data_IF_456651195219
#
_entry.id   IF_456651195219
#
_cell.length_a   1.000
_cell.length_b   1.000
_cell.length_c   1.000
_cell.angle_alpha   90.00
_cell.angle_beta   90.00
_cell.angle_gamma   90.00
#
_symmetry.space_group_name_H-M   'P 1'
#
loop_
_entity.id
_entity.type
_entity.pdbx_description
1 polymer ?
#
# COMPACT_ATOMS: atom_id res chain seq x y z
N UNK A 1 31.38 -28.42 -64.62
CA UNK A 1 30.69 -29.08 -64.09
C UNK A 1 29.38 -28.79 -63.36
N UNK A 2 28.41 -30.06 -62.97
CA UNK A 2 27.20 -29.29 -62.44
C UNK A 2 27.25 -29.22 -61.35
N UNK A 3 26.80 -28.07 -60.42
CA UNK A 3 26.48 -27.53 -59.02
C UNK A 3 25.46 -28.47 -58.46
N UNK A 4 25.87 -29.35 -57.40
CA UNK A 4 24.70 -30.36 -56.53
C UNK A 4 23.90 -29.53 -56.11
N UNK A 5 22.65 -30.42 -56.02
CA UNK A 5 21.42 -29.41 -55.91
C UNK A 5 21.37 -29.02 -54.17
N UNK A 6 20.15 -28.07 -53.99
CA UNK A 6 20.30 -27.54 -52.52
C UNK A 6 20.00 -28.67 -51.87
N UNK A 7 20.51 -29.52 -50.43
CA UNK A 7 20.08 -31.11 -50.02
C UNK A 7 18.92 -30.00 -48.87
N UNK A 8 18.05 -30.43 -48.14
CA UNK A 8 17.00 -30.15 -46.95
C UNK A 8 17.75 -29.29 -46.05
N UNK A 9 19.04 -29.23 -45.84
CA UNK A 9 19.96 -28.48 -45.13
C UNK A 9 20.40 -27.38 -45.13
N UNK A 10 20.44 -27.31 -46.39
CA UNK A 10 20.77 -25.59 -47.18
C UNK A 10 19.89 -25.00 -46.42
N UNK A 11 20.92 -23.36 -46.37
CA UNK A 11 20.27 -22.33 -45.98
C UNK A 11 18.99 -22.01 -46.90
N UNK A 12 18.39 -21.07 -46.53
CA UNK A 12 17.21 -20.33 -47.50
C UNK A 12 18.10 -19.25 -48.19
N UNK A 13 18.17 -19.66 -49.26
CA UNK A 13 18.38 -19.00 -50.43
C UNK A 13 18.30 -18.57 -51.43
N UNK A 14 18.66 -17.43 -52.27
CA UNK A 14 18.16 -17.27 -54.00
C UNK A 14 18.67 -18.84 -54.82
N UNK A 15 18.32 -18.58 -55.97
CA UNK A 15 18.88 -19.98 -57.12
C UNK A 15 20.04 -19.82 -57.42
N UNK A 16 20.54 -18.37 -57.30
CA UNK A 16 21.90 -17.77 -57.95
C UNK A 16 23.13 -19.18 -57.09
N UNK A 17 23.74 -19.38 -57.42
CA UNK A 17 24.93 -20.51 -56.85
C UNK A 17 26.47 -19.08 -56.53
N UNK A 18 26.18 -19.30 -57.72
CA UNK A 18 27.41 -17.77 -57.46
C UNK A 18 27.33 -16.55 -56.04
N UNK A 19 26.54 -16.65 -55.86
CA UNK A 19 26.06 -15.84 -54.79
C UNK A 19 26.85 -15.88 -53.47
N UNK A 20 27.22 -17.27 -52.83
CA UNK A 20 28.05 -18.24 -52.08
C UNK A 20 28.82 -18.75 -52.43
N UNK A 21 28.84 -19.48 -53.47
CA UNK A 21 29.90 -20.41 -53.74
C UNK A 21 30.96 -19.99 -54.76
N UNK A 22 31.90 -20.52 -54.95
CA UNK A 22 32.93 -20.33 -56.29
C UNK A 22 33.34 -21.76 -56.98
N UNK A 23 32.99 -21.37 -58.05
CA UNK A 23 33.96 -22.48 -58.86
C UNK A 23 35.06 -23.43 -58.67
N UNK A 24 36.37 -22.00 -57.96
CA UNK A 24 37.59 -22.64 -57.51
C UNK A 24 37.14 -23.10 -55.95
N UNK A 25 36.51 -22.66 -55.29
CA UNK A 25 35.86 -23.13 -53.42
C UNK A 25 34.53 -23.02 -53.27
N UNK A 26 34.06 -24.81 -53.53
CA UNK A 26 32.87 -24.86 -53.19
C UNK A 26 32.24 -24.70 -51.78
N UNK A 27 33.15 -25.09 -51.05
CA UNK A 27 32.92 -25.03 -49.10
C UNK A 27 34.39 -24.33 -49.07
N UNK A 28 34.14 -23.72 -47.52
CA UNK A 28 33.28 -22.89 -47.21
C UNK A 28 32.69 -22.35 -48.10
N UNK A 29 30.96 -21.48 -48.34
CA UNK A 29 30.49 -20.32 -48.51
C UNK A 29 30.71 -19.72 -48.25
N UNK A 30 30.74 -18.43 -48.57
CA UNK A 30 30.96 -17.18 -48.45
C UNK A 30 29.11 -16.52 -48.21
N UNK A 31 28.87 -16.09 -47.16
CA UNK A 31 27.34 -15.69 -46.79
C UNK A 31 27.34 -14.30 -46.87
N UNK A 32 26.60 -13.48 -47.82
CA UNK A 32 26.18 -12.50 -48.25
C UNK A 32 24.79 -12.54 -47.58
N UNK A 33 24.32 -11.40 -46.43
CA UNK A 33 22.84 -11.78 -46.09
C UNK A 33 21.96 -11.04 -47.43
N UNK A 34 22.78 -10.19 -48.28
CA UNK A 34 21.50 -9.89 -49.01
C UNK A 34 21.10 -10.85 -49.94
N UNK A 35 21.65 -12.47 -50.26
CA UNK A 35 21.25 -12.92 -50.89
C UNK A 35 20.17 -14.03 -50.52
N UNK A 36 19.88 -13.92 -49.25
CA UNK A 36 19.13 -14.73 -47.95
C UNK A 36 17.22 -14.23 -48.63
N UNK A 37 16.71 -15.55 -48.44
CA UNK A 37 15.44 -15.54 -48.58
C UNK A 37 15.00 -15.55 -46.68
N UNK A 38 15.41 -16.15 -45.79
CA UNK A 38 14.66 -16.66 -44.55
C UNK A 38 14.52 -15.37 -43.47
N UNK A 39 14.05 -15.55 -42.61
CA UNK A 39 14.23 -14.65 -41.57
C UNK A 39 15.49 -14.77 -40.45
N UNK A 40 15.79 -13.76 -39.90
CA UNK A 40 17.17 -13.93 -39.21
C UNK A 40 17.40 -15.08 -38.42
N UNK A 41 15.99 -15.34 -37.51
CA UNK A 41 15.93 -16.39 -36.38
C UNK A 41 16.15 -17.84 -36.87
N UNK A 42 15.77 -18.31 -38.34
CA UNK A 42 16.07 -19.27 -39.08
C UNK A 42 17.43 -20.17 -38.89
N UNK A 43 18.00 -19.17 -39.33
CA UNK A 43 19.80 -19.24 -39.18
C UNK A 43 20.20 -18.96 -37.78
N UNK A 44 20.08 -18.18 -36.75
CA UNK A 44 20.62 -17.03 -35.99
C UNK A 44 19.62 -18.06 -34.28
N UNK A 45 19.37 -19.07 -34.63
CA UNK A 45 19.21 -20.04 -33.58
C UNK A 45 19.58 -21.00 -32.50
N UNK A 46 21.67 -20.46 -33.01
CA UNK A 46 22.11 -21.22 -31.80
C UNK A 46 23.08 -22.51 -32.38
N UNK A 47 22.29 -23.30 -33.20
CA UNK A 47 22.63 -24.17 -33.87
C UNK A 47 23.19 -23.72 -35.27
N UNK A 48 22.85 -23.39 -36.50
CA UNK A 48 23.67 -23.02 -37.67
C UNK A 48 24.06 -21.70 -37.20
N UNK A 49 24.17 -21.15 -36.89
CA UNK A 49 24.55 -19.38 -36.61
C UNK A 49 24.13 -19.63 -35.07
N UNK A 50 24.64 -18.30 -34.30
CA UNK A 50 24.89 -17.05 -33.44
C UNK A 50 23.68 -16.52 -33.25
N UNK A 51 23.01 -17.45 -32.30
CA UNK A 51 21.39 -16.63 -31.66
C UNK A 51 21.50 -15.74 -31.01
N UNK A 52 20.46 -14.98 -29.79
CA UNK A 52 20.37 -14.33 -29.05
C UNK A 52 20.89 -14.93 -27.69
N UNK A 53 21.93 -14.76 -27.38
CA UNK A 53 22.60 -14.96 -26.14
C UNK A 53 21.66 -14.52 -25.04
N UNK A 54 21.90 -14.87 -23.69
CA UNK A 54 21.31 -14.99 -22.36
C UNK A 54 21.22 -12.91 -22.00
N UNK A 55 21.98 -12.51 -22.41
CA UNK A 55 22.33 -11.10 -21.84
C UNK A 55 21.93 -10.30 -22.75
N UNK A 56 21.47 -10.79 -24.10
CA UNK A 56 19.58 -10.29 -25.19
C UNK A 56 18.91 -9.67 -24.21
N UNK A 57 18.37 -8.43 -24.27
CA UNK A 57 16.88 -8.23 -24.36
C UNK A 57 16.34 -8.65 -24.48
N UNK A 58 15.32 -8.95 -23.60
CA UNK A 58 14.05 -9.70 -24.19
C UNK A 58 12.76 -9.06 -24.79
N UNK A 59 13.16 -9.54 -25.69
CA UNK A 59 12.13 -9.01 -27.40
C UNK A 59 11.80 -10.03 -28.09
N UNK A 60 11.33 -9.13 -29.18
CA UNK A 60 10.77 -10.72 -30.54
C UNK A 60 11.62 -10.90 -31.28
N UNK A 61 11.38 -12.15 -32.13
CA UNK A 61 12.07 -12.54 -33.03
C UNK A 61 12.48 -12.14 -34.63
N UNK A 62 12.18 -10.73 -34.44
CA UNK A 62 12.30 -9.80 -35.64
C UNK A 62 13.38 -9.24 -35.52
N UNK A 63 14.85 -9.44 -36.06
CA UNK A 63 15.99 -8.95 -35.50
C UNK A 63 16.13 -7.73 -36.50
N UNK A 64 15.15 -7.30 -37.31
CA UNK A 64 15.44 -6.06 -38.24
C UNK A 64 14.77 -4.80 -37.84
N UNK A 65 13.85 -5.24 -36.78
CA UNK A 65 13.28 -4.12 -35.43
C UNK A 65 14.65 -3.38 -35.10
N UNK A 66 15.57 -3.93 -34.79
CA UNK A 66 16.76 -3.30 -33.81
C UNK A 66 18.14 -3.39 -34.16
N UNK A 67 18.74 -4.71 -35.72
CA UNK A 67 19.36 -4.96 -36.46
C UNK A 67 19.89 -4.53 -37.43
N UNK A 68 20.70 -3.83 -38.44
CA UNK A 68 20.97 -4.03 -39.51
C UNK A 68 21.83 -4.80 -40.05
N UNK A 69 22.03 -5.87 -41.07
CA UNK A 69 22.90 -6.66 -42.05
C UNK A 69 24.39 -5.97 -42.19
N UNK A 70 24.17 -4.65 -42.76
CA UNK A 70 25.09 -3.30 -42.89
C UNK A 70 25.51 -2.82 -41.42
N UNK A 71 25.32 -2.19 -40.14
CA UNK A 71 25.48 -2.26 -38.74
C UNK A 71 24.82 -2.89 -37.88
N UNK A 72 24.94 -3.95 -37.49
CA UNK A 72 24.62 -5.18 -36.36
C UNK A 72 24.91 -4.19 -34.74
N UNK A 73 25.49 -3.25 -34.56
CA UNK A 73 25.92 -2.95 -33.33
C UNK A 73 26.10 -1.17 -33.77
N UNK A 74 25.65 0.08 -33.10
CA UNK A 74 24.78 -0.11 -32.30
C UNK A 74 23.18 -0.61 -32.69
N UNK A 75 22.69 -1.17 -31.81
CA UNK A 75 20.94 -1.56 -32.50
C UNK A 75 20.35 -0.27 -32.65
N UNK A 76 19.28 0.25 -33.62
CA UNK A 76 18.21 0.67 -32.79
C UNK A 76 16.64 0.29 -31.94
N UNK A 77 16.48 1.03 -31.22
CA UNK A 77 15.80 0.69 -30.16
C UNK A 77 14.77 1.02 -29.90
N UNK A 78 13.33 0.55 -30.37
CA UNK A 78 11.83 0.45 -29.72
C UNK A 78 11.58 0.11 -28.88
N UNK A 79 10.71 0.44 -27.67
CA UNK A 79 10.29 -0.53 -26.88
C UNK A 79 8.81 -1.42 -26.94
N UNK A 80 8.31 -1.09 -28.43
CA UNK A 80 7.12 -2.23 -29.35
C UNK A 80 8.05 -3.49 -29.30
N UNK A 81 9.15 -3.52 -30.26
CA UNK A 81 10.06 -5.28 -29.91
C UNK A 81 10.47 -5.84 -28.88
N UNK A 82 10.23 -5.12 -27.79
CA UNK A 82 10.26 -5.30 -26.10
C UNK A 82 9.44 -6.38 -25.69
N UNK A 83 9.67 -7.51 -25.66
CA UNK A 83 8.66 -8.59 -24.34
C UNK A 83 9.07 -8.74 -22.71
N UNK A 84 10.39 -8.15 -22.31
CA UNK A 84 10.05 -8.60 -21.08
C UNK A 84 9.74 -6.90 -20.16
N UNK A 85 9.19 -7.27 -18.86
CA UNK A 85 8.28 -6.00 -18.08
C UNK A 85 9.89 -5.02 -18.04
N UNK A 86 9.26 -3.47 -17.89
CA UNK A 86 10.31 -2.29 -17.92
C UNK A 86 11.43 -2.50 -16.82
N UNK A 87 10.72 -2.86 -15.61
CA UNK A 87 11.88 -3.01 -14.79
C UNK A 87 13.05 -4.48 -14.90
N UNK A 88 13.07 -5.42 -15.96
CA UNK A 88 14.05 -5.99 -16.24
C UNK A 88 15.27 -4.92 -16.80
N UNK A 89 15.06 -4.08 -17.57
CA UNK A 89 15.76 -3.39 -18.25
C UNK A 89 16.16 -1.71 -16.92
N UNK A 90 15.15 -1.28 -16.75
CA UNK A 90 14.78 0.22 -16.10
C UNK A 90 15.20 -0.68 -14.35
N UNK A 91 16.86 -1.13 -14.09
CA UNK A 91 16.82 -1.67 -12.69
C UNK A 91 18.02 -1.08 -12.17
N UNK A 92 18.76 -0.31 -13.27
CA UNK A 92 19.66 0.93 -12.32
C UNK A 92 20.65 1.01 -12.46
N UNK A 93 21.10 -0.57 -13.55
CA UNK A 93 22.41 -0.95 -13.51
C UNK A 93 22.13 -1.39 -15.64
N UNK A 94 21.22 -2.03 -15.93
CA UNK A 94 20.92 -1.89 -17.33
C UNK A 94 20.66 -0.76 -18.29
N UNK A 95 19.66 -0.18 -17.44
CA UNK A 95 19.22 1.30 -18.29
C UNK A 95 18.30 1.91 -16.71
N UNK A 96 18.18 3.31 -16.65
CA UNK A 96 17.88 4.01 -15.85
C UNK A 96 16.95 3.06 -14.89
N UNK A 97 16.92 3.26 -13.86
CA UNK A 97 15.83 3.13 -13.11
C UNK A 97 14.89 3.81 -11.94
N UNK A 98 14.07 3.64 -11.07
CA UNK A 98 13.52 4.16 -10.27
C UNK A 98 14.32 5.29 -9.30
N UNK A 99 14.22 6.67 -9.47
CA UNK A 99 15.26 7.73 -8.78
C UNK A 99 14.93 7.39 -7.04
N UNK A 100 15.79 7.89 -6.05
CA UNK A 100 15.77 7.82 -5.04
C UNK A 100 14.57 8.55 -4.33
N UNK A 101 14.26 9.93 -5.20
CA UNK A 101 12.89 10.19 -5.03
C UNK A 101 11.78 9.91 -5.68
N UNK A 102 11.41 8.62 -6.19
CA UNK A 102 10.34 8.41 -7.09
C UNK A 102 9.58 7.89 -5.69
N UNK A 103 7.85 7.81 -6.28
CA UNK A 103 6.84 7.69 -5.40
C UNK A 103 7.19 5.58 -5.15
N UNK A 104 6.77 5.50 -3.84
CA UNK A 104 6.85 3.95 -3.20
C UNK A 104 5.71 3.63 -4.11
N UNK A 105 6.14 2.49 -4.91
CA UNK A 105 5.76 1.46 -6.20
C UNK A 105 5.91 0.25 -6.60
N UNK A 106 4.85 -0.63 -6.98
CA UNK A 106 5.17 -1.89 -7.36
C UNK A 106 5.92 -1.41 -8.78
N UNK A 107 6.47 -2.95 -9.47
CA UNK A 107 7.27 -2.66 -10.50
C UNK A 107 6.84 -2.80 -11.67
N UNK A 108 5.37 -2.54 -12.09
CA UNK A 108 4.35 -2.18 -12.61
C UNK A 108 4.58 -0.94 -13.36
N UNK A 109 5.81 -0.57 -14.46
CA UNK A 109 5.89 0.75 -14.69
C UNK A 109 4.64 1.49 -15.32
N UNK A 110 3.66 0.50 -16.05
CA UNK A 110 2.59 0.84 -16.95
C UNK A 110 1.26 1.52 -15.93
N UNK A 111 1.13 1.01 -15.06
CA UNK A 111 0.42 1.55 -14.15
C UNK A 111 -0.23 2.89 -13.94
N UNK A 112 1.64 4.30 -14.17
CA UNK A 112 1.50 5.14 -14.37
C UNK A 112 2.60 5.56 -15.31
N UNK A 113 3.37 5.16 -16.26
CA UNK A 113 3.85 5.65 -17.14
C UNK A 113 3.65 4.93 -18.49
N UNK A 114 3.57 5.96 -19.72
CA UNK A 114 3.67 5.06 -21.30
C UNK A 114 4.89 5.53 -21.82
N UNK A 115 4.88 4.17 -22.57
CA UNK A 115 6.55 4.98 -23.51
C UNK A 115 6.06 6.20 -24.51
N UNK A 116 5.17 6.36 -24.82
CA UNK A 116 4.90 7.49 -25.57
C UNK A 116 5.44 9.14 -25.19
N UNK A 117 4.59 8.64 -23.90
CA UNK A 117 5.00 10.09 -22.31
C UNK A 117 5.14 9.57 -21.26
N UNK A 118 6.74 9.91 -21.17
CA UNK A 118 6.95 9.37 -19.56
C UNK A 118 6.58 10.32 -18.74
N UNK A 119 6.37 11.34 -18.85
CA UNK A 119 5.89 12.48 -17.82
C UNK A 119 4.91 13.49 -18.70
N UNK A 120 3.75 13.63 -17.50
CA UNK A 120 3.53 13.70 -16.69
C UNK A 120 2.77 12.36 -16.09
N UNK A 121 3.28 11.29 -15.05
CA UNK A 121 2.21 10.05 -15.08
C UNK A 121 0.64 10.59 -14.32
N UNK A 122 0.34 8.89 -15.31
CA UNK A 122 -1.39 9.15 -14.49
C UNK A 122 -0.94 8.71 -12.77
N UNK A 123 -1.78 8.62 -11.77
CA UNK A 123 -1.56 8.29 -10.23
C UNK A 123 -2.97 7.40 -9.91
N UNK A 124 -2.82 6.25 -10.07
CA UNK A 124 -3.75 5.82 -8.85
C UNK A 124 -3.10 5.22 -7.85
N UNK A 125 -4.00 5.29 -6.32
CA UNK A 125 -3.59 5.17 -4.95
C UNK A 125 -3.57 3.91 -4.90
N UNK A 126 -4.16 2.69 -5.45
CA UNK A 126 -3.97 0.93 -5.76
C UNK A 126 -2.56 0.99 -5.99
N UNK A 127 -1.99 2.05 -7.25
CA UNK A 127 -1.08 1.52 -7.62
C UNK A 127 0.36 1.73 -6.67
N UNK A 128 0.56 2.59 -5.76
CA UNK A 128 1.12 2.93 -4.69
C UNK A 128 1.43 1.56 -3.59
N UNK A 129 2.57 1.35 -2.90
CA UNK A 129 2.68 0.70 -1.77
C UNK A 129 3.14 1.77 -0.48
N UNK A 130 3.31 2.48 -0.53
CA UNK A 130 3.62 3.32 0.40
C UNK A 130 2.82 3.66 1.21
N UNK A 131 3.12 4.12 3.14
CA UNK A 131 2.03 5.10 3.82
C UNK A 131 1.58 6.21 2.96
N UNK A 132 0.06 6.42 3.68
CA UNK A 132 -0.10 7.63 3.25
C UNK A 132 0.29 9.10 3.38
N UNK A 133 0.76 8.84 4.77
CA UNK A 133 1.64 9.99 5.44
C UNK A 133 3.26 9.93 4.69
N UNK A 134 3.87 9.29 4.10
CA UNK A 134 4.58 9.29 3.06
C UNK A 134 5.07 9.91 2.37
N UNK A 135 3.73 9.83 1.50
CA UNK A 135 3.64 11.24 0.21
C UNK A 135 3.07 12.44 0.50
N UNK A 136 1.60 12.31 1.86
CA UNK A 136 0.53 13.28 2.35
C UNK A 136 1.35 14.21 3.43
N UNK A 137 2.77 14.75 3.37
CA UNK A 137 3.37 15.45 3.97
C UNK A 137 3.42 16.70 4.21
N UNK A 138 2.35 17.20 2.95
CA UNK A 138 2.94 18.68 2.64
C UNK A 138 3.80 19.74 1.66
N UNK A 139 5.01 18.49 1.24
CA UNK A 139 5.35 18.32 0.19
C UNK A 139 5.52 17.67 -0.93
N UNK A 140 5.72 16.58 -1.21
CA UNK A 140 5.02 15.81 -1.91
C UNK A 140 3.51 15.61 -2.23
N UNK A 141 2.68 15.71 -1.34
CA UNK A 141 1.29 15.45 -1.85
C UNK A 141 0.58 16.36 -0.43
N UNK A 142 -0.29 17.15 -0.05
CA UNK A 142 -1.19 18.02 0.31
C UNK A 142 -1.35 16.97 1.69
N UNK A 143 -0.71 17.51 2.64
CA UNK A 143 -0.76 16.99 3.61
C UNK A 143 -1.87 17.24 4.94
N UNK A 144 -1.80 17.28 6.06
CA UNK A 144 -3.17 17.44 6.94
C UNK A 144 -3.13 19.54 7.16
N UNK A 145 -4.03 19.60 7.20
CA UNK A 145 -4.69 20.95 7.14
C UNK A 145 -4.23 21.48 8.95
N UNK A 146 -4.29 22.61 9.09
CA UNK A 146 -4.15 23.35 10.24
C UNK A 146 -5.28 22.79 10.96
N UNK A 147 -6.34 22.86 9.99
CA UNK A 147 -7.73 22.51 11.44
C UNK A 147 -7.66 21.18 11.38
N UNK A 148 -7.06 20.03 11.10
CA UNK A 148 -6.82 18.54 10.50
C UNK A 148 -6.77 17.86 12.61
N UNK A 149 -7.43 16.92 12.94
CA UNK A 149 -7.48 16.85 14.11
C UNK A 149 -5.79 16.27 14.69
N UNK A 150 -4.96 16.68 15.66
CA UNK A 150 -3.82 16.53 16.12
C UNK A 150 -3.32 14.94 16.06
N UNK A 151 -2.93 14.21 15.64
CA UNK A 151 -2.66 12.85 15.69
C UNK A 151 -1.67 11.96 14.76
N UNK A 152 -0.73 11.20 15.22
CA UNK A 152 0.59 10.81 14.88
C UNK A 152 -0.02 9.54 13.88
N UNK A 153 -1.19 8.83 13.65
CA UNK A 153 -1.84 8.26 13.24
C UNK A 153 -1.93 7.81 11.77
N UNK A 154 -1.89 6.78 11.44
CA UNK A 154 -2.19 6.54 9.43
C UNK A 154 -3.35 6.98 9.32
N UNK A 155 -3.35 7.39 7.82
CA UNK A 155 -4.71 8.29 7.82
C UNK A 155 -5.59 7.00 7.43
N UNK A 156 -5.50 6.11 6.75
CA UNK A 156 -6.62 4.51 6.64
C UNK A 156 -6.83 4.28 7.74
N UNK A 157 -6.38 5.07 9.25
CA UNK A 157 -7.22 4.23 10.50
C UNK A 157 -8.66 5.15 10.65
N UNK A 158 -8.62 6.37 9.92
CA UNK A 158 -9.86 7.16 9.73
C UNK A 158 -10.28 7.51 8.09
N UNK A 159 -9.79 7.26 7.46
CA UNK A 159 -10.11 7.90 5.83
C UNK A 159 -9.71 6.68 4.88
N UNK A 160 -10.46 6.72 3.90
CA UNK A 160 -9.73 5.63 2.45
C UNK A 160 -10.00 6.81 1.53
N UNK A 161 -9.21 5.72 0.50
CA UNK A 161 -9.10 6.60 -1.20
C UNK A 161 -10.31 7.12 -1.42
N UNK A 162 -11.36 6.74 -1.31
CA UNK A 162 -12.31 7.24 -1.97
C UNK A 162 -13.23 7.99 -1.21
N UNK A 163 -13.11 8.31 0.05
CA UNK A 163 -14.05 9.30 0.84
C UNK A 163 -13.22 9.69 1.91
N UNK A 164 -13.10 11.23 1.78
CA UNK A 164 -12.24 11.87 2.85
C UNK A 164 -12.47 12.35 4.05
N UNK A 165 -13.58 11.67 4.58
CA UNK A 165 -14.52 12.47 5.67
C UNK A 165 -14.07 10.94 6.69
N UNK A 166 -14.10 11.20 8.06
CA UNK A 166 -13.56 10.17 9.02
C UNK A 166 -14.94 8.93 8.58
N UNK A 167 -14.19 7.86 8.32
CA UNK A 167 -15.73 6.54 7.82
C UNK A 167 -15.75 5.80 8.87
N UNK A 168 -14.79 5.49 9.10
CA UNK A 168 -14.39 4.18 10.20
C UNK A 168 -13.08 4.61 10.83
N UNK A 169 -13.68 4.80 12.43
CA UNK A 169 -12.39 4.33 13.29
C UNK A 169 -13.18 4.08 14.86
N UNK A 170 -12.21 3.12 15.45
CA UNK A 170 -12.76 2.62 16.34
C UNK A 170 -11.86 2.67 17.67
N UNK A 171 -12.43 3.13 18.70
CA UNK A 171 -11.50 2.72 19.88
C UNK A 171 -11.33 1.52 20.16
N UNK A 172 -10.29 0.99 20.34
CA UNK A 172 -9.50 0.09 21.19
C UNK A 172 -9.02 0.01 22.64
N UNK A 173 -9.26 1.07 23.18
CA UNK A 173 -8.44 1.24 24.43
C UNK A 173 -9.68 0.85 25.57
N UNK A 174 -9.24 0.05 26.23
CA UNK A 174 -10.18 -0.79 27.72
C UNK A 174 -10.75 0.45 28.06
N UNK A 175 -10.24 1.85 28.33
CA UNK A 175 -10.70 2.86 28.88
C UNK A 175 -11.85 3.66 28.08
N UNK A 176 -11.95 3.06 26.61
CA UNK A 176 -12.96 3.81 26.36
C UNK A 176 -14.03 3.09 26.90
N UNK A 177 -15.58 3.81 27.49
CA UNK A 177 -16.28 3.65 27.91
C UNK A 177 -17.35 2.56 27.69
N UNK A 178 -17.39 2.02 26.23
CA UNK A 178 -18.00 1.35 25.81
C UNK A 178 -19.52 2.30 24.90
N UNK A 179 -20.29 1.33 24.97
CA UNK A 179 -21.85 1.37 24.15
C UNK A 179 -22.25 2.65 25.38
N UNK A 180 -21.68 4.04 24.80
CA UNK A 180 -23.20 4.98 25.12
C UNK A 180 -23.51 4.87 23.79
N UNK A 181 -25.59 5.45 24.23
CA UNK A 181 -26.32 5.21 23.97
C UNK A 181 -26.71 5.85 22.83
N UNK A 182 -25.90 7.18 23.07
CA UNK A 182 -25.41 8.50 22.24
C UNK A 182 -23.93 8.03 21.33
N UNK A 183 -24.56 8.11 19.80
CA UNK A 183 -23.86 8.13 19.04
C UNK A 183 -22.67 9.31 19.09
N UNK A 184 -21.63 9.20 20.02
CA UNK A 184 -20.76 10.43 20.54
C UNK A 184 -19.95 10.79 19.24
N UNK A 185 -19.98 11.78 18.71
CA UNK A 185 -19.24 12.66 17.88
C UNK A 185 -17.68 12.62 18.65
N UNK A 186 -16.51 12.67 17.92
CA UNK A 186 -15.43 12.53 18.62
C UNK A 186 -14.84 13.61 19.67
N UNK A 187 -15.29 15.06 19.30
CA UNK A 187 -15.37 16.35 20.04
C UNK A 187 -16.13 15.90 21.14
N UNK A 188 -17.14 15.10 21.81
CA UNK A 188 -17.75 14.87 22.95
C UNK A 188 -16.65 14.67 24.04
N UNK A 189 -15.67 13.96 23.58
CA UNK A 189 -14.88 13.53 24.46
C UNK A 189 -13.06 13.99 24.09
N UNK A 190 -12.90 14.81 22.96
CA UNK A 190 -12.12 15.75 22.51
C UNK A 190 -12.26 16.70 22.04
N UNK A 191 -12.06 17.39 23.12
CA UNK A 191 -12.60 18.79 22.99
C UNK A 191 -11.25 19.79 23.05
N UNK A 192 -10.09 19.37 22.91
CA UNK A 192 -9.30 19.80 22.56
C UNK A 192 -8.71 19.63 21.07
N UNK A 193 -8.13 20.07 19.96
CA UNK A 193 -7.31 19.46 19.06
C UNK A 193 -6.30 18.59 18.53
N UNK A 194 -6.75 17.25 19.24
CA UNK A 194 -5.93 16.68 19.47
C UNK A 194 -6.30 14.83 20.39
N UNK A 195 -5.77 13.72 20.27
CA UNK A 195 -5.60 12.52 20.79
C UNK A 195 -6.35 12.85 22.43
N UNK A 196 -5.63 13.35 23.19
CA UNK A 196 -6.00 13.51 24.30
C UNK A 196 -7.77 13.76 24.61
N UNK A 197 -8.58 12.72 25.59
CA UNK A 197 -9.41 13.06 26.21
C UNK A 197 -9.34 14.07 27.02
N UNK A 198 -10.70 14.99 27.12
CA UNK A 198 -10.77 16.29 28.09
C UNK A 198 -11.50 15.49 28.83
N UNK A 199 -11.54 15.14 30.29
CA UNK A 199 -11.77 15.05 31.57
C UNK A 199 -12.72 16.41 32.42
N UNK A 200 -13.84 16.46 32.57
CA UNK A 200 -14.35 17.86 33.60
C UNK A 200 -14.14 17.66 35.21
N UNK A 201 -13.26 16.57 35.71
CA UNK A 201 -13.44 15.91 36.81
C UNK A 201 -12.24 14.79 36.66
N UNK A 202 -11.69 15.23 38.09
CA UNK A 202 -10.36 14.32 38.33
C UNK A 202 -10.36 12.64 37.90
N UNK A 203 -11.39 12.21 38.57
CA UNK A 203 -11.69 11.10 38.34
C UNK A 203 -11.28 10.33 37.22
N UNK A 204 -10.61 10.41 36.26
CA UNK A 204 -10.03 9.20 35.22
C UNK A 204 -9.49 8.05 35.21
N UNK A 205 -9.87 7.20 34.61
CA UNK A 205 -10.75 6.72 33.43
C UNK A 205 -12.35 6.86 33.69
N UNK A 206 -12.63 6.42 34.75
CA UNK A 206 -13.70 6.11 35.12
C UNK A 206 -15.41 7.28 34.73
N UNK A 207 -16.28 6.61 34.62
CA UNK A 207 -17.34 7.53 34.77
C UNK A 207 -17.46 8.80 35.27
N UNK A 208 -16.95 8.98 36.61
CA UNK A 208 -16.63 10.24 37.79
C UNK A 208 -15.78 11.12 36.61
N UNK A 209 -15.06 10.73 35.71
CA UNK A 209 -14.23 11.76 35.31
C UNK A 209 -14.96 12.83 34.09
N UNK A 210 -16.13 12.07 33.62
CA UNK A 210 -16.86 13.19 33.07
C UNK A 210 -18.56 13.29 33.76
N UNK A 211 -19.01 12.29 34.62
CA UNK A 211 -20.11 12.63 35.31
C UNK A 211 -20.51 12.56 36.61
N UNK A 212 -19.00 13.44 37.34
CA UNK A 212 -18.98 13.29 38.58
C UNK A 212 -19.74 14.78 38.94
N UNK A 213 -20.37 15.41 38.22
CA UNK A 213 -21.74 16.55 38.76
C UNK A 213 -23.18 15.69 38.26
N UNK A 214 -23.40 14.72 37.58
CA UNK A 214 -24.33 13.46 38.08
C UNK A 214 -24.69 13.04 39.27
N UNK A 215 -23.35 12.54 39.99
CA UNK A 215 -23.61 11.77 41.33
C UNK A 215 -24.51 13.19 42.46
N UNK A 216 -25.40 11.94 43.02
CA UNK A 216 -25.80 12.85 44.17
C UNK A 216 -25.58 12.17 45.64
N UNK A 217 -25.06 12.41 46.18
CA UNK A 217 -24.33 11.95 47.42
C UNK A 217 -25.50 11.07 48.41
N UNK A 218 -26.89 12.15 48.15
CA UNK A 218 -28.47 11.49 48.93
C UNK A 218 -28.26 10.38 48.82
N UNK A 219 -28.60 9.53 47.94
CA UNK A 219 -29.38 8.71 47.62
C UNK A 219 -27.80 7.26 47.70
N UNK A 220 -26.95 7.88 48.40
CA UNK A 220 -25.57 6.92 48.89
C UNK A 220 -25.02 6.62 50.09
N UNK A 221 -26.26 6.97 50.98
CA UNK A 221 -25.50 5.79 52.37
C UNK A 221 -24.62 5.11 52.09
N UNK A 222 -23.27 4.97 53.18
CA UNK A 222 -22.59 3.46 53.27
C UNK A 222 -23.01 2.71 54.71
N UNK A 223 -23.41 3.80 55.54
CA UNK A 223 -23.75 3.23 56.91
C UNK A 223 -24.59 4.18 57.67
N UNK A 224 -25.33 3.90 58.58
CA UNK A 224 -26.73 4.83 58.97
C UNK A 224 -26.27 5.27 60.53
N UNK A 225 -25.25 5.00 60.99
CA UNK A 225 -24.31 5.16 62.25
C UNK A 225 -23.50 5.13 62.58
N UNK A 226 -22.73 6.63 62.58
CA UNK A 226 -22.94 7.56 61.88
C UNK A 226 -22.98 7.57 61.07
N UNK A 227 -24.17 8.37 60.66
CA UNK A 227 -24.82 8.76 58.81
C UNK A 227 -23.27 9.08 57.95
N UNK A 228 -22.91 7.99 57.17
CA UNK A 228 -21.88 7.96 56.29
C UNK A 228 -22.08 8.12 54.74
N UNK A 229 -22.03 8.87 53.83
CA UNK A 229 -22.36 8.82 52.18
C UNK A 229 -20.76 8.40 52.11
N UNK A 230 -21.34 7.49 50.91
CA UNK A 230 -20.26 7.43 49.41
C UNK A 230 -19.88 9.09 49.10
N UNK A 231 -18.51 9.42 48.59
CA UNK A 231 -17.95 9.97 47.82
C UNK A 231 -17.78 9.62 45.92
N UNK A 232 -18.09 10.71 45.53
CA UNK A 232 -17.80 10.45 44.05
C UNK A 232 -16.48 9.69 43.58
N UNK A 233 -15.27 9.99 44.26
CA UNK A 233 -14.42 9.57 44.28
C UNK A 233 -14.36 7.79 44.96
N UNK A 234 -14.94 7.19 45.56
CA UNK A 234 -15.10 5.87 45.92
C UNK A 234 -15.96 5.32 45.21
N UNK A 235 -17.31 5.90 44.83
CA UNK A 235 -18.21 5.32 43.84
C UNK A 235 -17.82 6.09 42.17
N UNK A 236 -16.37 6.20 41.78
CA UNK A 236 -15.92 7.10 40.43
C UNK A 236 -16.62 5.73 39.04
N UNK A 237 -16.63 4.51 38.89
CA UNK A 237 -17.34 3.75 38.10
C UNK A 237 -18.64 3.55 38.17
N UNK A 238 -19.41 4.22 39.23
CA UNK A 238 -20.49 3.98 39.53
C UNK A 238 -21.43 2.70 39.62
N UNK A 239 -20.08 1.81 40.19
CA UNK A 239 -20.57 0.43 40.24
C UNK A 239 -20.88 -0.56 41.59
N UNK A 240 -19.94 0.74 42.61
CA UNK A 240 -19.40 0.41 43.86
C UNK A 240 -20.84 0.20 44.73
N UNK A 241 -21.96 0.83 44.47
CA UNK A 241 -23.34 1.02 46.01
C UNK A 241 -24.17 -0.21 45.92
N UNK A 242 -23.78 -1.35 45.96
CA UNK A 242 -24.77 -2.47 45.98
C UNK A 242 -25.59 -2.20 47.59
N UNK A 243 -24.88 -1.92 48.47
CA UNK A 243 -25.05 -2.17 49.88
C UNK A 243 -25.30 -1.11 50.71
N UNK A 244 -25.89 -1.16 51.79
CA UNK A 244 -25.89 -0.48 53.35
C UNK A 244 -25.70 -0.88 54.09
N UNK A 245 -24.76 -0.65 55.16
CA UNK A 245 -24.53 -1.35 56.44
C UNK A 245 -24.92 -0.67 57.39
N UNK A 246 -24.91 -1.47 58.54
CA UNK A 246 -25.11 -0.55 59.91
C UNK A 246 -24.64 0.43 60.40
N UNK A 247 -23.46 0.24 60.55
CA UNK A 247 -22.21 0.76 61.01
C UNK A 247 -20.64 0.87 60.35
N UNK A 248 -19.81 1.49 61.10
CA UNK A 248 -18.48 1.85 60.43
C UNK A 248 -17.91 0.84 59.47
N UNK A 249 -17.83 -0.91 60.30
CA UNK A 249 -17.56 -2.36 60.15
C UNK A 249 -17.80 -2.88 59.15
N UNK A 250 -18.40 -2.09 58.37
CA UNK A 250 -19.02 -2.65 56.94
C UNK A 250 -19.67 -4.37 56.63
N UNK A 251 -19.60 -4.82 58.33
CA UNK A 251 -19.64 -6.42 58.37
C UNK A 251 -21.63 -7.31 58.12
N UNK A 252 -22.16 -5.69 58.69
CA UNK A 252 -23.54 -6.23 58.76
C UNK A 252 -24.31 -5.34 57.37
N UNK A 253 -24.86 -5.65 56.74
CA UNK A 253 -25.59 -5.08 55.61
C UNK A 253 -27.23 -5.03 55.92
N UNK A 254 -27.60 -4.00 56.06
CA UNK A 254 -29.37 -3.83 56.21
C UNK A 254 -29.58 -3.85 54.93
N UNK A 255 -29.37 -3.36 54.06
CA UNK A 255 -30.21 -2.95 52.48
C UNK A 255 -29.00 -3.45 51.19
N UNK A 256 -29.89 -4.20 50.39
CA UNK A 256 -29.22 -4.29 48.91
C UNK A 256 -30.17 -3.48 47.89
N UNK A 257 -29.06 -2.68 47.30
CA UNK A 257 -29.68 -1.76 46.03
C UNK A 257 -29.54 -2.46 44.75
N UNK A 258 -30.47 -3.05 43.84
CA UNK A 258 -30.74 -3.39 42.45
C UNK A 258 -31.33 -2.84 41.72
N UNK A 259 -30.22 -2.43 40.33
CA UNK A 259 -30.17 -1.35 39.34
C UNK A 259 -30.67 0.18 39.41
N UNK A 260 -29.36 0.88 39.64
CA UNK A 260 -29.84 2.42 39.46
C UNK A 260 -28.17 2.86 38.99
N UNK A 261 -27.32 2.17 38.24
CA UNK A 261 -26.11 2.86 37.66
C UNK A 261 -25.38 1.94 36.69
N UNK A 262 -26.08 1.02 35.77
CA UNK A 262 -25.15 0.38 34.92
C UNK A 262 -25.07 1.01 33.71
N UNK A 263 -23.69 1.18 33.57
CA UNK A 263 -22.76 2.05 32.42
C UNK A 263 -23.45 1.96 31.42
N UNK A 264 -24.34 1.01 30.74
CA UNK A 264 -25.38 1.38 29.32
C UNK A 264 -26.65 1.79 29.60
N UNK A 265 -27.05 1.89 30.75
CA UNK A 265 -28.12 2.84 30.93
C UNK A 265 -28.11 4.31 31.05
N UNK A 266 -28.41 5.45 30.00
CA UNK A 266 -28.66 6.03 29.35
C UNK A 266 -29.16 7.37 30.07
N UNK A 267 -29.40 6.89 31.71
CA UNK A 267 -30.01 7.67 32.46
C UNK A 267 -29.28 8.28 33.83
N UNK A 268 -27.45 8.54 33.47
CA UNK A 268 -26.77 9.49 34.35
C UNK A 268 -27.12 11.18 33.92
#
# INVERSE_FOLDING_TARGET
MNAPGKSTSHILSSNTCDDCHTTVAWKPANVDHGSLTGSCSTCHNGVQATGKNNTHIQSNNTCDDCHTTVAWKPANFDHNSITGSCFTCHNGTTATGKSVTHITSGNTCDDCHTTVAWRPATFDHNAVTGSCNSCHNGSTATGKSAQHFITSRQCDDCHNNVAWTPVRYTHTSPNYPGDHRGNLRCIRCHTGNGEAATYTAPYKPDCGGCHAKNYKPGPHPKHENPGVKYTVSELRDCSGSCHVYSDSTLTTRIKTRNSRHRANDGNF
#
